data_IF_219927802904
#
_entry.id   IF_219927802904
#
_cell.length_a   1.000
_cell.length_b   1.000
_cell.length_c   1.000
_cell.angle_alpha   90.00
_cell.angle_beta   90.00
_cell.angle_gamma   90.00
#
_symmetry.space_group_name_H-M   'P 1'
#
loop_
_entity.id
_entity.type
_entity.pdbx_description
1 polymer ?
#
# COMPACT_ATOMS: atom_id res chain seq x y z
N UNK A 1 2.86 -12.17 7.44
CA UNK A 1 1.57 -11.28 7.18
C UNK A 1 1.34 -10.64 6.05
N UNK A 2 0.39 -10.35 5.35
CA UNK A 2 0.33 -9.17 4.75
C UNK A 2 -0.66 -8.41 4.84
N UNK A 3 -0.36 -6.85 4.27
CA UNK A 3 -1.38 -5.59 4.74
C UNK A 3 -1.27 -5.30 3.63
N UNK A 4 -2.76 -4.59 3.37
CA UNK A 4 -3.25 -4.10 2.04
C UNK A 4 -3.63 -2.49 2.54
N UNK A 5 -2.95 -1.57 1.61
CA UNK A 5 -3.35 -0.09 1.46
C UNK A 5 -3.98 0.24 1.00
N UNK A 6 -5.23 1.03 1.06
CA UNK A 6 -6.31 1.34 0.27
C UNK A 6 -6.70 3.21 -0.05
N UNK A 7 -7.81 3.39 -0.35
CA UNK A 7 -8.33 4.66 -0.41
C UNK A 7 -9.60 4.36 -0.72
N UNK A 8 -10.44 5.14 -0.20
CA UNK A 8 -12.39 5.52 -0.96
C UNK A 8 -12.18 6.16 -2.31
N UNK A 9 -10.89 6.76 -2.50
CA UNK A 9 -11.26 7.79 -3.87
C UNK A 9 -9.45 7.89 -4.11
N UNK A 10 -9.27 8.26 -5.18
CA UNK A 10 -8.43 8.74 -5.84
C UNK A 10 -7.53 9.96 -5.29
N UNK A 11 -6.43 10.13 -5.47
CA UNK A 11 -5.37 11.18 -4.47
C UNK A 11 -5.60 11.15 -3.12
N UNK A 12 -5.58 10.27 -2.57
CA UNK A 12 -5.42 10.27 -0.98
C UNK A 12 -4.06 9.94 -0.35
N UNK A 13 -3.12 9.82 -1.30
CA UNK A 13 -1.78 9.15 -0.65
C UNK A 13 -1.58 7.60 -0.30
N UNK A 14 -2.38 6.73 -1.04
CA UNK A 14 -2.06 5.71 -0.84
C UNK A 14 -1.18 5.10 -1.18
N UNK A 15 -0.60 5.03 -2.43
CA UNK A 15 0.68 4.67 -3.14
C UNK A 15 2.00 4.96 -2.43
N UNK A 16 1.67 6.21 -1.47
CA UNK A 16 3.03 6.73 -0.77
C UNK A 16 3.05 5.90 0.44
N UNK A 17 2.12 6.22 1.25
CA UNK A 17 1.65 4.91 2.34
C UNK A 17 2.36 3.75 2.20
N UNK A 18 2.00 3.01 1.06
CA UNK A 18 2.60 1.91 0.91
C UNK A 18 3.87 1.46 0.63
N UNK A 19 4.23 2.86 -0.23
CA UNK A 19 5.50 2.81 -0.56
C UNK A 19 6.61 3.23 1.19
N UNK A 20 6.21 4.05 1.31
CA UNK A 20 6.81 4.28 3.27
C UNK A 20 7.21 3.22 4.02
N UNK A 21 5.74 2.39 3.85
CA UNK A 21 5.68 1.41 5.01
C UNK A 21 6.27 0.04 4.28
N UNK A 22 6.48 -0.12 3.14
CA UNK A 22 7.28 -1.22 2.71
C UNK A 22 8.98 -0.81 3.02
N UNK A 23 9.31 0.57 2.56
CA UNK A 23 10.72 0.96 3.12
C UNK A 23 11.17 1.02 4.50
N UNK A 24 10.38 1.35 5.20
CA UNK A 24 10.31 1.41 6.88
C UNK A 24 10.80 -0.32 7.15
N UNK A 25 9.93 -1.00 6.96
CA UNK A 25 9.63 -3.07 7.32
C UNK A 25 10.52 -3.43 6.63
N UNK A 26 11.11 -3.25 5.20
CA UNK A 26 12.58 -3.51 4.99
C UNK A 26 13.96 -2.98 5.66
N UNK A 27 13.85 -1.86 6.21
CA UNK A 27 15.36 -1.29 6.80
C UNK A 27 15.23 -1.51 7.83
N UNK A 28 14.06 -2.18 8.97
CA UNK A 28 14.32 -2.87 10.14
C UNK A 28 14.68 -4.22 10.19
N UNK A 29 14.95 -4.61 9.01
CA UNK A 29 15.49 -6.04 8.90
C UNK A 29 14.41 -6.94 8.07
N UNK A 30 12.97 -6.74 7.74
CA UNK A 30 11.79 -8.13 7.67
C UNK A 30 12.29 -8.29 6.02
N UNK A 31 12.00 -9.42 5.32
CA UNK A 31 11.82 -9.22 4.16
C UNK A 31 10.39 -8.87 3.90
N UNK A 32 10.54 -7.79 2.53
CA UNK A 32 9.33 -7.00 2.37
C UNK A 32 9.18 -6.98 0.62
N UNK A 33 8.00 -7.37 0.39
CA UNK A 33 7.50 -7.38 -1.07
C UNK A 33 6.52 -6.37 -0.80
N UNK A 34 6.52 -6.04 -1.83
CA UNK A 34 5.28 -4.80 -2.06
C UNK A 34 5.04 -5.13 -3.31
N UNK A 35 3.72 -5.06 -3.70
CA UNK A 35 2.79 -5.51 -4.88
C UNK A 35 1.97 -4.23 -5.12
N UNK A 36 2.85 -4.01 -6.42
CA UNK A 36 2.08 -2.85 -7.55
C UNK A 36 0.45 -3.41 -8.03
N UNK A 37 -0.73 -2.77 -7.69
CA UNK A 37 -1.63 -2.99 -8.38
C UNK A 37 -1.95 -2.07 -9.77
N UNK A 38 -1.39 -1.26 -9.46
CA UNK A 38 -2.11 0.39 -10.38
C UNK A 38 -0.52 0.93 -11.42
N UNK A 39 0.71 0.29 -11.17
CA UNK A 39 1.34 1.00 -12.09
C UNK A 39 2.18 2.20 -11.09
N UNK A 40 2.11 2.85 -10.23
CA UNK A 40 2.27 3.92 -9.96
C UNK A 40 3.68 3.87 -8.52
N UNK A 41 3.94 2.73 -8.37
CA UNK A 41 5.19 2.23 -7.30
C UNK A 41 6.46 2.77 -8.22
N UNK A 42 7.01 1.72 -9.32
CA UNK A 42 7.89 2.40 -9.73
C UNK A 42 8.90 3.84 -10.09
N UNK A 43 7.12 4.53 -10.42
CA UNK A 43 8.07 6.40 -10.25
C UNK A 43 7.92 6.86 -8.91
N UNK A 44 7.18 6.70 -8.33
CA UNK A 44 7.23 6.53 -6.52
C UNK A 44 8.76 6.31 -6.24
N UNK A 45 8.89 5.56 -6.38
CA UNK A 45 10.44 4.66 -5.99
C UNK A 45 11.75 4.76 -6.61
N UNK A 46 11.41 5.59 -7.67
CA UNK A 46 12.32 5.81 -8.84
C UNK A 46 13.30 4.27 -8.95
N UNK A 47 12.50 3.26 -9.25
CA UNK A 47 12.86 2.67 -10.58
C UNK A 47 12.63 2.31 -11.96
N UNK A 48 13.32 1.22 -12.85
CA UNK A 48 13.15 1.27 -13.79
C UNK A 48 11.78 0.75 -14.27
N UNK A 49 11.22 1.15 -15.17
CA UNK A 49 10.07 0.85 -15.51
C UNK A 49 10.01 -0.65 -15.85
N UNK A 50 9.45 -2.32 -15.15
CA UNK A 50 9.92 -3.07 -15.60
C UNK A 50 9.33 -3.09 -16.97
N UNK A 51 10.13 -3.90 -18.10
CA UNK A 51 9.88 -4.23 -19.60
C UNK A 51 9.34 -5.95 -19.49
N UNK A 52 9.26 -6.28 -17.87
CA UNK A 52 8.85 -8.07 -17.90
C UNK A 52 7.86 -8.28 -17.55
N UNK A 53 7.70 -9.41 -17.09
CA UNK A 53 6.13 -9.53 -16.57
C UNK A 53 6.05 -8.89 -15.19
N UNK A 54 4.65 -8.89 -14.76
CA UNK A 54 4.26 -8.55 -13.40
C UNK A 54 3.19 -9.42 -12.79
N UNK A 55 2.37 -8.61 -11.78
CA UNK A 55 1.49 -9.18 -11.03
C UNK A 55 0.12 -9.66 -11.83
N UNK A 56 -0.23 -9.22 -13.16
CA UNK A 56 -1.11 -9.93 -14.10
C UNK A 56 -0.76 -10.77 -14.75
N UNK A 57 0.20 -10.73 -14.99
CA UNK A 57 0.92 -11.87 -15.68
C UNK A 57 1.20 -13.06 -14.78
N UNK A 58 1.73 -13.11 -13.71
CA UNK A 58 2.11 -14.07 -12.57
C UNK A 58 0.47 -14.37 -12.40
N UNK A 59 -0.59 -13.99 -11.91
CA UNK A 59 -1.67 -14.12 -11.40
C UNK A 59 -2.75 -15.05 -12.64
N UNK A 60 -2.11 -15.24 -14.02
CA UNK A 60 -2.85 -15.41 -15.44
C UNK A 60 -2.36 -16.62 -14.88
N UNK A 61 -3.72 -17.31 -14.74
CA UNK A 61 -3.88 -19.09 -14.70
C UNK A 61 -3.19 -20.18 -16.05
N UNK A 62 -2.87 -19.19 -16.96
CA UNK A 62 -2.45 -19.63 -18.12
C UNK A 62 -0.60 -19.97 -18.72
N UNK A 63 -0.39 -19.25 -16.83
CA UNK A 63 1.18 -18.65 -16.86
C UNK A 63 1.71 -19.91 -15.59
N UNK A 64 1.56 -20.49 -15.81
CA UNK A 64 2.03 -21.53 -14.60
C UNK A 64 3.97 -22.21 -15.25
N UNK A 65 4.15 -21.15 -15.81
CA UNK A 65 6.05 -21.32 -15.51
C UNK A 65 6.38 -20.17 -14.92
N UNK A 66 6.05 -18.97 -14.30
CA UNK A 66 6.38 -18.21 -13.35
C UNK A 66 5.90 -18.19 -11.86
N UNK A 67 7.45 -17.94 -11.26
CA UNK A 67 7.23 -17.65 -10.06
C UNK A 67 7.09 -16.50 -9.25
N UNK A 68 6.64 -16.39 -8.12
CA UNK A 68 6.80 -14.87 -7.44
C UNK A 68 8.89 -14.27 -7.83
N UNK A 69 9.22 -15.04 -7.53
CA UNK A 69 10.55 -14.55 -7.93
C UNK A 69 10.62 -14.03 -8.81
N UNK A 70 10.33 -14.37 -10.42
CA UNK A 70 10.51 -14.16 -11.43
C UNK A 70 10.07 -12.76 -11.74
N UNK A 71 9.35 -12.02 -11.07
CA UNK A 71 8.27 -10.78 -11.49
C UNK A 71 8.45 -9.75 -10.60
N UNK A 72 9.06 -10.68 -9.35
CA UNK A 72 9.82 -9.50 -8.46
C UNK A 72 11.55 -8.75 -8.46
N UNK A 73 11.28 -7.38 -8.89
CA UNK A 73 12.38 -6.70 -8.91
C UNK A 73 12.81 -5.91 -7.46
N UNK A 74 14.46 -6.21 -7.14
CA UNK A 74 14.86 -5.82 -5.54
C UNK A 74 15.40 -4.28 -5.81
N UNK A 75 14.47 -3.72 -4.74
CA UNK A 75 14.77 -2.10 -5.11
C UNK A 75 15.31 -1.83 -4.32
N UNK A 76 15.49 -2.71 -2.62
CA UNK A 76 16.74 -2.07 -1.40
C UNK A 76 17.02 -3.35 -1.31
N UNK A 77 18.16 -3.78 -0.25
CA UNK A 77 18.25 -4.97 0.60
C UNK A 77 17.20 -6.31 1.01
N UNK A 78 16.64 -5.50 1.15
CA UNK A 78 15.43 -6.16 2.14
C UNK A 78 14.21 -5.69 1.86
N UNK A 79 14.19 -5.16 -0.03
CA UNK A 79 12.44 -4.64 -0.31
C UNK A 79 12.57 -5.21 -2.07
N UNK A 80 11.84 -5.99 -1.99
CA UNK A 80 11.27 -5.96 -3.58
C UNK A 80 10.11 -5.80 -4.18
N UNK A 81 9.88 -5.55 -5.09
CA UNK A 81 8.71 -5.13 -5.97
C UNK A 81 8.05 -5.83 -7.05
N UNK A 82 6.96 -6.47 -7.15
CA UNK A 82 6.10 -6.37 -8.20
C UNK A 82 5.17 -5.64 -8.53
N UNK A 83 5.63 -4.86 -9.95
CA UNK A 83 4.75 -4.09 -10.56
C UNK A 83 3.36 -4.78 -11.37
N UNK A 84 2.44 -3.51 -11.66
CA UNK A 84 1.21 -4.58 -12.68
C UNK A 84 1.09 -5.41 -13.63
N UNK A 85 2.28 -5.20 -14.02
CA UNK A 85 2.41 -6.02 -15.70
C UNK A 85 1.83 -6.11 -16.52
N UNK A 86 1.87 -6.41 -17.91
CA UNK A 86 1.19 -6.31 -19.07
C UNK A 86 -0.05 -6.70 -19.08
N UNK A 87 -0.42 -8.05 -18.47
CA UNK A 87 -1.88 -8.75 -18.81
C UNK A 87 -3.02 -8.34 -18.45
N UNK A 88 -3.87 -9.22 -18.83
CA UNK A 88 -4.84 -8.15 -18.54
C UNK A 88 -5.14 -8.29 -16.88
N UNK A 89 -6.02 -7.57 -16.27
CA UNK A 89 -6.46 -7.31 -15.06
C UNK A 89 -7.23 -8.61 -14.29
N UNK A 90 -6.45 -9.32 -13.41
CA UNK A 90 -7.03 -10.78 -13.16
C UNK A 90 -8.16 -10.69 -12.11
N UNK A 91 -9.16 -11.68 -12.25
CA UNK A 91 -10.49 -12.01 -11.35
C UNK A 91 -9.99 -12.62 -10.10
N UNK A 92 -10.33 -11.83 -8.93
CA UNK A 92 -9.49 -11.91 -7.79
C UNK A 92 -10.49 -13.43 -7.65
N UNK A 93 -9.96 -13.70 -7.15
CA UNK A 93 -10.41 -15.46 -6.52
C UNK A 93 -10.07 -16.16 -5.58
N UNK A 94 -10.06 -17.33 -5.18
CA UNK A 94 -9.56 -18.31 -3.95
C UNK A 94 -7.83 -18.43 -5.00
N UNK A 95 -7.45 -18.33 -5.88
CA UNK A 95 -6.55 -18.84 -6.35
C UNK A 95 -5.98 -18.06 -6.90
N UNK A 96 -5.58 -16.44 -6.90
CA UNK A 96 -4.98 -14.92 -7.04
C UNK A 96 -5.01 -15.37 -5.39
N UNK A 97 -5.30 -16.18 -4.53
CA UNK A 97 -4.91 -15.67 -3.09
C UNK A 97 -4.00 -17.01 -2.45
N UNK A 98 -4.35 -18.15 -3.33
CA UNK A 98 -2.88 -19.23 -2.99
C UNK A 98 -2.15 -18.33 -3.30
N UNK A 99 -2.06 -18.32 -5.17
CA UNK A 99 -0.64 -17.74 -5.58
C UNK A 99 0.12 -16.45 -4.70
N UNK A 100 -0.75 -15.54 -4.32
CA UNK A 100 -0.12 -14.87 -3.50
C UNK A 100 0.46 -15.22 -2.40
N UNK A 101 -0.30 -15.87 -1.54
CA UNK A 101 0.32 -16.96 -0.07
C UNK A 101 1.12 -17.79 -0.43
N UNK A 102 0.92 -18.62 -1.32
CA UNK A 102 2.30 -19.66 -1.62
C UNK A 102 3.43 -19.20 -2.78
N UNK A 103 2.90 -18.02 -3.13
CA UNK A 103 4.37 -17.34 -3.84
C UNK A 103 5.24 -16.69 -2.87
N UNK A 104 4.87 -15.84 -2.32
CA UNK A 104 5.38 -15.27 -0.80
C UNK A 104 5.80 -15.40 0.33
N UNK A 105 6.13 -16.53 0.88
CA UNK A 105 6.39 -17.73 1.65
C UNK A 105 7.66 -17.11 1.96
N UNK A 106 8.57 -16.72 1.44
CA UNK A 106 10.09 -16.42 1.35
C UNK A 106 10.03 -14.63 1.81
N UNK A 107 8.72 -13.85 2.02
CA UNK A 107 9.05 -12.42 2.87
C UNK A 107 7.75 -12.88 4.02
N UNK A 108 8.48 -11.68 4.96
CA UNK A 108 7.92 -11.98 6.74
C UNK A 108 6.60 -10.80 6.16
N UNK A 109 6.93 -10.30 5.62
CA UNK A 109 5.64 -9.23 5.06
C UNK A 109 5.30 -8.62 3.72
N UNK A 110 4.20 -8.98 3.74
CA UNK A 110 3.80 -8.60 2.01
C UNK A 110 2.95 -7.49 2.11
N UNK A 111 3.55 -6.13 1.31
CA UNK A 111 2.44 -5.00 1.71
C UNK A 111 2.06 -4.61 0.13
N UNK A 112 0.22 -4.57 -0.45
CA UNK A 112 -0.66 -4.31 -1.30
C UNK A 112 -0.94 -2.96 -1.55
N UNK A 113 -0.57 -2.29 -2.63
CA UNK A 113 -0.76 -1.08 -2.92
C UNK A 113 -2.29 -1.62 -3.58
N UNK A 114 -3.45 -1.15 -3.23
CA UNK A 114 -4.94 -1.33 -3.83
C UNK A 114 -5.46 -0.51 -4.51
N UNK A 115 -4.69 0.77 -4.23
CA UNK A 115 -5.36 2.38 -4.61
C UNK A 115 -6.75 2.31 -4.01
N UNK A 116 -7.89 2.13 -5.33
CA UNK A 116 -9.07 2.06 -4.85
C UNK A 116 -9.84 0.99 -4.52
N UNK A 117 -9.18 -0.42 -5.35
CA UNK A 117 -9.69 -1.51 -5.38
C UNK A 117 -9.56 -2.64 -4.11
N UNK A 118 -10.09 -1.87 -3.16
CA UNK A 118 -9.68 -2.50 -2.01
C UNK A 118 -10.81 -3.96 -1.92
N UNK A 119 -11.87 -4.21 -2.23
CA UNK A 119 -12.72 -5.17 -1.41
C UNK A 119 -12.17 -6.41 -1.54
N UNK A 120 -11.92 -7.00 -2.95
CA UNK A 120 -11.13 -8.23 -3.04
C UNK A 120 -9.93 -8.85 -1.93
N UNK A 121 -9.08 -7.59 -2.10
CA UNK A 121 -7.54 -7.28 -1.51
C UNK A 121 -8.17 -7.70 0.07
N UNK A 122 -8.83 -6.98 0.79
CA UNK A 122 -8.69 -6.66 1.96
C UNK A 122 -9.12 -7.65 2.90
N UNK A 123 -10.18 -8.67 2.62
CA UNK A 123 -10.29 -10.10 2.81
C UNK A 123 -9.59 -10.67 2.80
N UNK A 124 -8.45 -10.77 2.05
CA UNK A 124 -6.93 -11.61 2.02
C UNK A 124 -5.92 -11.19 3.27
N UNK A 125 -6.04 -10.10 3.69
CA UNK A 125 -5.11 -9.48 4.28
C UNK A 125 -5.45 -9.95 5.47
N UNK A 126 -3.95 -9.68 6.69
CA UNK A 126 -4.12 -9.20 8.16
C UNK A 126 -4.40 -8.59 8.60
N UNK A 127 -4.14 -7.15 7.70
CA UNK A 127 -4.72 -5.93 7.78
C UNK A 127 -4.64 -5.27 6.96
N UNK A 128 -5.81 -4.77 7.04
CA UNK A 128 -6.20 -3.32 6.01
C UNK A 128 -6.02 -2.38 6.20
N UNK A 129 -5.36 -0.91 5.39
CA UNK A 129 -5.07 0.41 5.80
C UNK A 129 -5.93 1.01 5.06
N UNK A 130 -6.86 1.92 5.63
CA UNK A 130 -7.62 3.04 4.75
C UNK A 130 -6.71 4.36 4.71
N UNK A 131 -5.81 4.44 3.71
CA UNK A 131 -5.33 6.08 3.71
C UNK A 131 -7.03 7.41 2.83
N UNK A 132 -7.08 8.08 4.27
CA UNK A 132 -8.16 9.24 3.52
C UNK A 132 -7.38 10.38 4.19
N UNK A 133 -8.45 11.88 3.37
CA UNK A 133 -8.34 13.16 3.40
C UNK A 133 -9.39 13.69 3.93
N UNK A 134 -9.83 14.47 4.95
CA UNK A 134 -10.81 15.00 5.37
C UNK A 134 -11.48 15.66 3.74
N UNK A 135 -12.67 14.75 3.29
CA UNK A 135 -12.61 14.84 2.44
C UNK A 135 -14.24 14.49 2.14
N UNK A 136 -15.06 15.14 2.37
CA UNK A 136 -16.48 14.38 2.13
C UNK A 136 -17.33 13.53 1.26
N UNK A 137 -16.72 13.62 -0.05
CA UNK A 137 -16.59 12.52 -0.99
C UNK A 137 -16.05 11.25 -0.87
N UNK A 138 -14.36 11.59 -0.11
CA UNK A 138 -13.70 10.12 0.15
C UNK A 138 -14.78 9.64 1.71
N UNK A 139 -15.12 10.19 2.49
CA UNK A 139 -15.64 9.64 3.56
C UNK A 139 -17.24 8.64 3.31
N UNK A 140 -17.81 9.46 2.00
CA UNK A 140 -19.29 9.00 1.75
C UNK A 140 -18.94 7.69 1.25
N UNK A 141 -17.82 7.10 0.44
CA UNK A 141 -17.24 6.22 -0.29
C UNK A 141 -17.20 4.91 0.75
N UNK A 142 -16.18 5.71 1.53
CA UNK A 142 -15.51 4.61 2.64
C UNK A 142 -16.35 3.83 3.50
N UNK A 143 -17.24 4.33 3.88
CA UNK A 143 -18.49 4.08 4.50
C UNK A 143 -19.24 2.92 4.39
N UNK A 144 -18.92 2.95 2.90
CA UNK A 144 -19.34 1.44 1.94
C UNK A 144 -18.70 0.49 1.89
N UNK A 145 -17.00 0.60 1.92
CA UNK A 145 -16.75 -0.60 2.22
C UNK A 145 -16.42 -1.43 3.42
N UNK A 146 -15.46 -2.26 3.51
CA UNK A 146 -15.63 -3.55 4.39
C UNK A 146 -14.57 -2.62 5.49
N UNK A 147 -14.74 -2.80 6.06
CA UNK A 147 -14.42 -2.00 7.75
C UNK A 147 -12.87 -2.57 7.54
N UNK A 148 -11.65 -1.37 7.73
CA UNK A 148 -10.14 -1.24 7.61
C UNK A 148 -9.84 -1.59 9.38
N UNK A 149 -9.06 -2.23 8.80
CA UNK A 149 -8.07 -2.20 10.68
C UNK A 149 -7.74 -0.93 11.48
N UNK A 150 -7.13 -0.17 10.13
CA UNK A 150 -5.88 0.67 10.43
C UNK A 150 -6.63 1.43 9.76
N UNK A 151 -6.76 3.48 10.10
CA UNK A 151 -7.09 4.52 9.69
C UNK A 151 -6.23 5.33 9.64
N UNK A 152 -5.19 6.07 8.36
CA UNK A 152 -4.54 7.02 8.19
C UNK A 152 -5.00 8.46 7.39
N UNK A 153 -5.23 9.38 8.15
CA UNK A 153 -5.74 10.45 7.93
C UNK A 153 -4.77 11.99 7.34
N UNK A 154 -4.47 11.60 5.97
CA UNK A 154 -3.52 13.48 6.23
C UNK A 154 -4.40 13.97 5.94
N UNK A 155 -3.80 15.34 6.57
CA UNK A 155 -5.00 16.31 7.27
C UNK A 155 -4.35 17.43 6.73
N UNK A 156 -5.50 18.31 5.72
CA UNK A 156 -4.84 19.79 5.54
C UNK A 156 -6.04 20.73 5.82
N UNK A 157 -4.80 21.99 5.79
CA UNK A 157 -5.66 22.96 6.64
C UNK A 157 -6.37 23.50 6.12
N UNK A 158 -7.61 24.09 6.44
CA UNK A 158 -9.01 24.92 6.12
C UNK A 158 -9.55 23.80 5.46
N UNK A 159 -9.79 22.53 5.91
CA UNK A 159 -10.71 21.71 5.87
C UNK A 159 -11.92 21.84 6.79
N UNK A 160 -13.20 21.49 6.28
CA UNK A 160 -14.21 21.67 7.67
C UNK A 160 -13.83 20.56 8.18
N UNK A 161 -14.19 18.93 7.61
CA UNK A 161 -14.24 17.94 8.03
C UNK A 161 -12.97 17.65 9.09
N UNK A 162 -13.27 17.15 10.33
CA UNK A 162 -12.38 16.91 11.56
C UNK A 162 -11.74 15.18 11.60
N UNK A 163 -10.68 15.42 12.12
CA UNK A 163 -10.41 13.29 12.49
C UNK A 163 -11.42 12.83 13.15
N UNK A 164 -12.34 13.89 14.69
CA UNK A 164 -13.35 13.08 14.87
C UNK A 164 -14.33 13.11 13.76
N UNK A 165 -14.69 13.45 13.10
CA UNK A 165 -16.08 13.19 12.06
C UNK A 165 -15.68 11.94 11.19
N UNK A 166 -14.18 11.80 11.04
CA UNK A 166 -14.07 10.27 10.35
C UNK A 166 -14.14 9.46 11.25
N UNK A 167 -13.84 9.67 12.69
CA UNK A 167 -13.67 8.30 13.18
C UNK A 167 -15.61 8.09 13.69
N UNK A 168 -16.11 9.35 13.88
CA UNK A 168 -17.63 9.14 14.32
C UNK A 168 -18.38 8.08 12.98
N UNK A 169 -17.75 8.57 11.64
CA UNK A 169 -18.38 8.38 10.48
C UNK A 169 -18.36 6.60 10.24
N UNK A 170 -17.04 6.40 10.23
CA UNK A 170 -16.15 5.26 9.99
C UNK A 170 -16.56 4.25 10.77
N UNK A 171 -17.11 4.71 12.52
CA UNK A 171 -16.94 3.85 13.65
C UNK A 171 -15.37 3.19 14.09
N UNK A 172 -14.63 3.55 13.72
CA UNK A 172 -13.26 3.26 14.36
C UNK A 172 -12.36 4.24 14.26
N UNK A 173 -11.04 4.54 15.41
CA UNK A 173 -10.25 5.19 15.56
C UNK A 173 -9.34 5.55 14.80
N UNK A 174 -8.65 6.44 14.26
CA UNK A 174 -7.89 6.97 13.58
C UNK A 174 -6.58 6.51 14.12
N UNK A 175 -5.89 5.43 13.56
CA UNK A 175 -4.32 5.36 13.79
C UNK A 175 -3.47 6.12 13.59
N UNK A 176 -3.46 7.16 12.88
CA UNK A 176 -2.14 7.89 12.51
C UNK A 176 -2.70 8.99 11.76
N UNK A 177 -2.22 10.23 12.26
CA UNK A 177 -2.44 11.53 11.64
C UNK A 177 -1.19 12.00 10.62
N UNK A 178 -1.11 12.22 9.75
CA UNK A 178 -0.41 12.82 8.65
C UNK A 178 -0.42 14.12 8.56
N UNK A 179 0.37 15.47 8.39
CA UNK A 179 -0.26 16.63 8.15
C UNK A 179 0.20 16.38 6.65
N UNK A 180 -0.28 17.23 5.65
CA UNK A 180 -0.05 17.87 4.67
C UNK A 180 1.47 17.93 4.79
N UNK A 181 2.54 17.57 4.16
CA UNK A 181 3.59 17.77 4.44
C UNK A 181 4.18 18.12 2.59
N UNK A 182 4.59 19.10 2.21
CA UNK A 182 5.02 19.66 0.72
C UNK A 182 6.36 19.09 0.52
N UNK A 183 7.13 18.67 1.80
CA UNK A 183 8.37 17.92 1.57
C UNK A 183 8.33 16.55 0.99
N UNK A 184 7.00 16.28 1.48
CA UNK A 184 7.23 14.17 1.04
C UNK A 184 6.68 14.55 -0.89
N UNK A 185 5.96 15.58 -1.68
CA UNK A 185 5.80 15.80 -2.75
C UNK A 185 7.41 15.83 -3.76
N UNK A 186 7.97 17.03 -2.72
CA UNK A 186 8.62 17.21 -3.40
C UNK A 186 10.02 15.93 -3.36
N UNK A 187 10.26 15.24 -2.31
CA UNK A 187 11.32 14.18 -2.25
C UNK A 187 10.34 13.10 -3.53
N UNK A 188 9.16 13.03 -3.88
CA UNK A 188 8.84 11.69 -5.04
C UNK A 188 9.34 12.67 -5.94
N UNK A 189 8.98 13.94 -6.63
CA UNK A 189 9.28 14.98 -7.58
C UNK A 189 10.74 14.73 -8.01
N UNK A 190 11.86 14.58 -7.03
CA UNK A 190 12.89 14.14 -7.06
C UNK A 190 13.47 12.68 -7.09
N UNK A 191 12.44 12.03 -7.30
CA UNK A 191 13.13 10.30 -7.28
C UNK A 191 13.77 10.03 -5.87
N UNK A 192 14.04 10.62 -4.49
CA UNK A 192 14.49 10.41 -3.92
C UNK A 192 14.39 9.44 -2.57
N UNK A 193 12.68 8.90 -2.94
CA UNK A 193 11.83 8.10 -1.56
C UNK A 193 12.72 7.11 -1.19
N UNK A 194 12.93 6.30 -1.72
CA UNK A 194 13.93 5.13 -1.25
C UNK A 194 15.19 5.47 -0.74
N UNK A 195 15.69 6.54 -0.86
CA UNK A 195 16.96 6.65 -0.11
C UNK A 195 16.63 7.41 1.04
N UNK A 196 15.83 8.60 1.09
CA UNK A 196 15.59 9.14 1.88
C UNK A 196 14.14 9.48 2.21
N UNK A 197 13.32 9.26 3.04
CA UNK A 197 12.20 9.28 3.57
C UNK A 197 12.16 10.86 4.43
N UNK A 198 10.75 11.70 4.17
CA UNK A 198 10.82 12.36 4.76
C UNK A 198 10.01 12.42 5.97
N UNK A 199 10.79 12.91 7.29
CA UNK A 199 10.37 12.61 8.80
C UNK A 199 9.09 12.46 8.85
N UNK A 200 8.11 13.34 8.67
CA UNK A 200 6.62 13.00 9.12
C UNK A 200 5.87 11.36 8.42
N UNK A 201 6.45 10.95 6.81
CA UNK A 201 6.17 10.23 6.75
C UNK A 201 6.90 8.76 7.08
N UNK A 202 8.22 9.30 7.67
CA UNK A 202 9.08 8.08 8.41
C UNK A 202 8.07 7.67 10.15
N UNK A 203 7.84 8.37 10.76
CA UNK A 203 7.46 8.51 11.70
C UNK A 203 6.09 7.80 12.03
N UNK A 204 4.94 8.21 10.65
CA UNK A 204 4.06 7.83 10.64
C UNK A 204 3.91 6.06 10.33
N UNK A 205 5.13 5.59 9.32
CA UNK A 205 4.99 4.46 9.06
C UNK A 205 5.52 3.12 10.01
N UNK A 206 6.81 3.84 11.00
CA UNK A 206 6.76 3.04 12.06
C UNK A 206 5.86 2.95 13.29
N UNK A 207 5.42 4.23 13.56
CA UNK A 207 3.97 4.35 14.15
C UNK A 207 3.05 2.83 13.69
N UNK A 208 2.80 2.75 12.65
CA UNK A 208 1.77 1.74 11.83
C UNK A 208 2.38 0.50 12.12
N UNK A 209 3.73 0.09 11.55
CA UNK A 209 4.41 -0.77 12.18
C UNK A 209 4.21 -1.13 14.11
N UNK A 210 4.75 -0.04 14.52
CA UNK A 210 4.32 -0.59 16.27
C UNK A 210 3.41 -0.61 16.56
N UNK A 211 2.39 -0.39 16.25
CA UNK A 211 0.93 -0.85 16.29
C UNK A 211 -0.08 -1.69 16.42
N UNK A 212 1.49 -2.72 15.66
CA UNK A 212 1.02 -4.12 15.36
C UNK A 212 1.22 -4.86 16.71
N UNK A 213 2.42 -4.52 17.54
CA UNK A 213 3.12 -5.75 18.37
C UNK A 213 2.18 -5.15 19.54
N UNK A 214 1.61 -4.58 19.44
CA UNK A 214 0.76 -4.12 20.83
C UNK A 214 -0.96 -4.43 20.69
N UNK A 215 -1.01 -5.50 19.77
CA UNK A 215 -2.68 -6.52 19.72
C UNK A 215 -1.98 -7.46 19.85
#
# INVERSE_FOLDING_TARGET
>A
MIITVHGAKGGQGTTTIAAALALITARIGSRTLLVDTTGDLPAILATTDPTGPGLTDYLNPDRTDLAASHVAQTVTENLDLITVGTGPTPTFDTRTYGLLTGGCDTYDVVIIDTATHANAWNRLADRSILVTRPCYLALARAVHQDRPTDVVVITEPGRALTTTDIEAALGITVTTVIPLDPAIARCIDAGLLNTRLPRTLERAARHLIASEVAR
#
